data_IF_957484575167
#
_entry.id   IF_957484575167
#
_cell.length_a   1.000
_cell.length_b   1.000
_cell.length_c   1.000
_cell.angle_alpha   90.00
_cell.angle_beta   90.00
_cell.angle_gamma   90.00
#
_symmetry.space_group_name_H-M   'P 1'
#
loop_
_entity.id
_entity.type
_entity.pdbx_description
1 polymer ?
#
# COMPACT_ATOMS: atom_id res chain seq x y z
N UNK A 1 -17.20 31.48 32.59
CA UNK A 1 -15.89 30.53 31.87
C UNK A 1 -16.47 29.44 32.33
N UNK A 2 -16.05 28.84 33.42
CA UNK A 2 -16.61 27.70 34.03
C UNK A 2 -17.49 26.71 33.25
N UNK A 3 -19.01 27.40 33.35
CA UNK A 3 -20.60 27.02 33.11
C UNK A 3 -19.73 27.11 31.21
N UNK A 4 -19.47 27.47 30.75
CA UNK A 4 -19.27 27.47 29.00
C UNK A 4 -18.35 26.03 28.67
N UNK A 5 -17.25 26.07 29.83
CA UNK A 5 -16.28 24.64 29.79
C UNK A 5 -17.11 23.30 29.82
N UNK A 6 -18.14 23.48 31.11
CA UNK A 6 -18.78 22.66 31.38
C UNK A 6 -20.00 21.59 30.64
N UNK A 7 -20.08 23.02 29.48
CA UNK A 7 -21.37 22.54 28.51
C UNK A 7 -20.36 22.02 26.96
N UNK A 8 -19.14 22.58 27.10
CA UNK A 8 -18.16 22.08 26.47
C UNK A 8 -18.39 20.75 26.32
N UNK A 9 -17.81 19.80 27.40
CA UNK A 9 -17.59 18.61 27.81
C UNK A 9 -19.04 17.89 28.17
N UNK A 10 -20.22 18.59 28.41
CA UNK A 10 -21.28 17.47 28.02
C UNK A 10 -21.61 17.57 26.54
N UNK A 11 -21.20 18.34 25.68
CA UNK A 11 -21.61 18.47 23.94
C UNK A 11 -20.84 16.86 23.88
N UNK A 12 -19.53 17.03 24.22
CA UNK A 12 -18.85 16.16 23.86
C UNK A 12 -18.89 14.48 24.21
N UNK A 13 -19.73 14.66 25.53
CA UNK A 13 -20.17 13.21 25.94
C UNK A 13 -21.82 12.52 25.21
N UNK A 14 -22.36 13.85 24.59
CA UNK A 14 -23.39 13.94 23.60
C UNK A 14 -22.91 12.65 22.43
N UNK A 15 -21.75 12.80 22.19
CA UNK A 15 -21.27 12.12 20.54
C UNK A 15 -21.04 10.40 21.02
N UNK A 16 -20.98 10.08 21.87
CA UNK A 16 -20.07 8.93 22.52
C UNK A 16 -21.61 7.61 22.15
N UNK A 17 -22.42 8.17 21.75
CA UNK A 17 -23.52 6.93 21.03
C UNK A 17 -23.61 7.07 19.69
N UNK A 18 -23.24 7.95 18.60
CA UNK A 18 -23.39 8.13 17.21
C UNK A 18 -22.34 7.00 16.50
N UNK A 19 -22.90 6.19 15.72
CA UNK A 19 -21.98 5.19 14.98
C UNK A 19 -20.89 5.84 14.22
N UNK A 20 -20.93 6.95 14.23
CA UNK A 20 -19.57 7.95 13.34
C UNK A 20 -19.54 8.44 13.99
N UNK A 21 -18.15 8.45 14.86
CA UNK A 21 -17.37 9.36 15.67
C UNK A 21 -16.54 10.62 14.62
N UNK A 22 -16.96 11.71 14.28
CA UNK A 22 -16.39 12.45 13.71
C UNK A 22 -14.36 12.75 14.24
N UNK A 23 -13.66 11.84 13.46
CA UNK A 23 -12.56 12.29 14.39
C UNK A 23 -12.11 13.88 14.54
N UNK A 24 -12.65 14.35 15.44
CA UNK A 24 -12.30 16.09 15.51
C UNK A 24 -12.34 16.01 16.86
N UNK A 25 -11.09 16.40 17.25
CA UNK A 25 -11.05 16.99 18.87
C UNK A 25 -11.91 18.24 18.86
N UNK A 26 -12.91 17.93 20.12
CA UNK A 26 -13.90 19.18 20.36
C UNK A 26 -13.70 19.02 22.14
N UNK A 27 -13.90 20.34 22.07
CA UNK A 27 -14.37 20.97 23.98
C UNK A 27 -12.85 21.01 24.30
N UNK A 28 -12.91 21.17 25.93
CA UNK A 28 -12.00 21.08 26.36
C UNK A 28 -10.24 20.81 25.96
N UNK A 29 -10.61 19.70 25.45
CA UNK A 29 -8.68 19.05 24.81
C UNK A 29 -8.63 19.91 23.59
N UNK A 30 -9.46 20.57 22.89
CA UNK A 30 -9.39 20.97 21.94
C UNK A 30 -8.65 22.24 22.14
N UNK A 31 -9.04 22.72 23.31
CA UNK A 31 -8.78 24.50 23.40
C UNK A 31 -7.75 24.05 24.32
N UNK A 32 -7.21 23.05 25.07
CA UNK A 32 -5.82 23.02 25.38
C UNK A 32 -4.59 22.63 24.88
N UNK A 33 -5.24 22.14 23.56
CA UNK A 33 -4.17 22.02 22.34
C UNK A 33 -3.98 23.16 21.78
N UNK A 34 -4.71 24.38 21.77
CA UNK A 34 -4.32 25.51 20.89
C UNK A 34 -3.63 26.56 21.95
N UNK A 35 -4.08 26.17 22.74
CA UNK A 35 -3.60 27.32 24.01
C UNK A 35 -2.20 26.71 24.39
N UNK A 36 -1.57 25.05 24.41
CA UNK A 36 -0.38 24.67 25.11
C UNK A 36 0.45 25.04 23.30
N UNK A 37 0.01 25.59 22.25
CA UNK A 37 0.52 25.32 20.93
C UNK A 37 0.98 24.14 20.16
N UNK A 38 0.45 22.73 20.99
CA UNK A 38 0.87 21.60 20.53
C UNK A 38 1.14 21.39 19.18
N UNK A 39 2.70 20.85 19.33
CA UNK A 39 3.05 20.33 17.81
C UNK A 39 2.34 19.23 17.31
N UNK A 40 1.55 18.57 18.39
CA UNK A 40 0.91 17.01 18.22
C UNK A 40 -0.07 17.10 18.50
N UNK A 41 -1.15 17.43 17.80
CA UNK A 41 -2.04 17.99 17.66
C UNK A 41 -2.97 16.51 17.82
N UNK A 42 -4.00 15.84 18.35
CA UNK A 42 -4.56 14.44 18.50
C UNK A 42 -4.95 14.29 16.63
N UNK A 43 -5.93 14.89 16.45
CA UNK A 43 -6.57 15.12 15.01
C UNK A 43 -5.93 16.09 14.11
N UNK A 44 -4.79 15.71 13.73
CA UNK A 44 -4.41 16.94 12.45
C UNK A 44 -5.03 16.49 11.35
N UNK A 45 -5.47 17.92 11.01
CA UNK A 45 -6.36 18.20 9.68
C UNK A 45 -5.58 19.04 9.03
N UNK A 46 -5.72 19.21 7.78
CA UNK A 46 -5.39 20.03 6.52
C UNK A 46 -6.34 19.92 5.54
N UNK A 47 -6.92 21.27 4.79
CA UNK A 47 -7.57 21.38 3.70
C UNK A 47 -6.67 21.86 2.84
N UNK A 48 -6.75 21.44 1.66
CA UNK A 48 -6.48 21.41 0.45
C UNK A 48 -7.55 21.74 -0.95
N UNK A 49 -7.33 23.58 -0.97
CA UNK A 49 -8.44 23.96 -2.16
C UNK A 49 -7.59 23.40 -3.42
N UNK A 50 -8.96 22.82 -4.03
CA UNK A 50 -8.19 22.71 -5.68
C UNK A 50 -8.46 24.05 -6.45
N UNK A 51 -7.80 23.71 -7.52
CA UNK A 51 -7.84 24.82 -8.54
C UNK A 51 -9.30 25.25 -8.99
N UNK A 52 -9.49 26.22 -9.36
CA UNK A 52 -10.55 26.72 -10.61
C UNK A 52 -11.40 25.82 -10.92
N UNK A 53 -10.48 25.67 -11.95
CA UNK A 53 -10.52 25.14 -13.34
C UNK A 53 -10.64 22.82 -12.76
N UNK A 54 -10.34 22.65 -11.41
CA UNK A 54 -10.38 21.37 -11.43
C UNK A 54 -11.44 20.65 -10.22
N UNK A 55 -12.19 21.95 -10.07
CA UNK A 55 -13.25 22.09 -8.56
C UNK A 55 -14.33 21.56 -9.04
N UNK A 56 -14.84 21.76 -10.78
CA UNK A 56 -15.81 20.99 -11.15
C UNK A 56 -16.15 20.07 -11.21
N UNK A 57 -14.92 19.11 -11.23
CA UNK A 57 -14.92 17.69 -11.79
C UNK A 57 -14.42 16.51 -10.85
N UNK A 58 -15.36 15.90 -10.51
CA UNK A 58 -15.44 15.34 -9.03
C UNK A 58 -14.34 14.00 -9.50
N UNK A 59 -13.69 13.69 -10.77
CA UNK A 59 -12.69 12.80 -11.38
C UNK A 59 -12.01 12.97 -10.93
N UNK A 60 -11.23 14.66 -11.25
CA UNK A 60 -10.07 15.16 -11.04
C UNK A 60 -9.85 15.45 -9.62
N UNK A 61 -10.57 15.63 -8.43
CA UNK A 61 -10.90 15.69 -7.32
C UNK A 61 -9.90 14.57 -6.71
N UNK A 62 -11.04 13.34 -7.19
CA UNK A 62 -10.39 12.15 -6.75
C UNK A 62 -9.09 11.58 -6.63
N UNK A 63 -8.43 11.83 -8.33
CA UNK A 63 -7.10 11.61 -8.55
C UNK A 63 -6.07 12.47 -7.91
N UNK A 64 -6.29 13.80 -7.25
CA UNK A 64 -5.61 14.66 -6.83
C UNK A 64 -5.33 13.89 -5.29
N UNK A 65 -6.69 13.35 -4.63
CA UNK A 65 -6.89 12.97 -3.58
C UNK A 65 -5.58 11.65 -3.28
N UNK A 66 -5.73 10.84 -4.23
CA UNK A 66 -5.13 9.50 -4.03
C UNK A 66 -3.28 10.18 -4.46
N UNK A 67 -3.05 10.96 -5.06
CA UNK A 67 -1.64 11.30 -5.09
C UNK A 67 -1.06 12.40 -3.89
N UNK A 68 -2.09 12.61 -3.01
CA UNK A 68 -1.93 13.23 -1.68
C UNK A 68 -2.33 12.03 -0.66
N UNK A 69 -2.91 11.16 -0.66
CA UNK A 69 -3.20 10.08 0.31
C UNK A 69 -1.45 9.37 0.33
N UNK A 70 -0.64 9.42 1.56
CA UNK A 70 -0.05 8.39 1.83
C UNK A 70 -0.07 6.92 2.27
N UNK A 71 0.14 5.84 1.54
CA UNK A 71 -0.48 4.30 1.73
C UNK A 71 1.02 3.92 1.66
N UNK A 72 1.11 2.99 2.59
CA UNK A 72 2.21 2.68 3.01
C UNK A 72 1.95 0.79 2.64
N UNK A 73 3.13 0.42 1.72
CA UNK A 73 3.08 -1.29 2.17
C UNK A 73 1.90 -2.06 2.62
N UNK A 74 2.12 -1.64 4.21
CA UNK A 74 1.15 -2.52 4.79
C UNK A 74 -0.29 -2.33 5.17
N UNK A 75 -0.34 -1.50 4.50
CA UNK A 75 -2.00 -1.12 4.58
C UNK A 75 -2.79 -1.88 3.58
N UNK A 76 -1.52 -2.33 2.68
CA UNK A 76 -2.38 -2.60 1.25
C UNK A 76 -2.26 -4.53 1.89
N UNK A 77 -1.10 -5.29 2.32
CA UNK A 77 -0.93 -6.57 3.18
C UNK A 77 -2.24 -6.81 3.79
N UNK A 78 -2.94 -8.11 3.20
CA UNK A 78 -3.51 -8.47 4.38
C UNK A 78 -2.54 -9.52 5.13
N UNK A 79 -1.68 -10.55 4.63
CA UNK A 79 -0.75 -11.31 5.31
C UNK A 79 0.43 -11.59 4.93
N UNK A 80 1.74 -11.32 5.48
CA UNK A 80 3.12 -11.53 4.83
C UNK A 80 3.63 -12.69 5.78
N UNK A 81 4.53 -13.53 4.58
CA UNK A 81 4.93 -14.66 5.07
C UNK A 81 5.87 -14.74 4.62
N UNK A 82 7.46 -15.88 5.12
CA UNK A 82 8.58 -15.90 5.02
C UNK A 82 8.37 -17.48 4.47
N UNK A 83 9.15 -17.89 2.84
CA UNK A 83 8.81 -19.12 2.40
C UNK A 83 10.04 -19.03 2.47
N UNK A 84 10.51 -20.70 2.61
CA UNK A 84 12.03 -21.22 2.08
C UNK A 84 11.50 -22.18 0.87
N UNK A 85 12.02 -21.14 -0.77
CA UNK A 85 11.84 -21.26 -1.46
C UNK A 85 13.42 -21.37 -2.68
N UNK A 86 14.08 -22.63 -2.82
CA UNK A 86 15.30 -22.42 -2.90
C UNK A 86 15.26 -21.98 -4.25
N UNK A 87 14.11 -22.95 -5.72
CA UNK A 87 14.34 -22.58 -7.02
C UNK A 87 13.26 -22.27 -7.16
N UNK A 88 13.31 -21.00 -8.37
CA UNK A 88 12.32 -20.41 -9.00
C UNK A 88 11.84 -21.26 -9.96
N UNK A 89 12.59 -21.91 -10.90
CA UNK A 89 11.60 -23.05 -11.60
C UNK A 89 10.87 -24.32 -10.85
N UNK A 90 11.15 -24.55 -9.67
CA UNK A 90 10.10 -25.52 -9.25
C UNK A 90 10.04 -25.40 -7.54
N UNK A 91 9.08 -24.10 -7.63
CA UNK A 91 8.62 -23.38 -6.27
C UNK A 91 7.70 -25.02 -5.47
N UNK A 92 8.23 -25.00 -4.32
CA UNK A 92 7.57 -25.86 -3.21
C UNK A 92 6.34 -24.90 -2.94
N UNK A 93 5.34 -23.74 -3.21
CA UNK A 93 4.43 -23.45 -2.87
C UNK A 93 3.68 -23.81 -3.66
N UNK A 94 2.40 -24.54 -3.75
CA UNK A 94 1.57 -25.29 -4.66
C UNK A 94 0.91 -23.72 -5.24
N UNK A 95 0.10 -22.96 -4.48
CA UNK A 95 -0.45 -21.46 -4.77
C UNK A 95 0.13 -21.01 -6.05
N UNK A 96 1.48 -21.29 -5.98
CA UNK A 96 2.41 -20.05 -6.72
C UNK A 96 2.92 -20.58 -8.01
N UNK A 97 2.62 -22.09 -8.17
CA UNK A 97 3.53 -22.87 -9.37
C UNK A 97 2.88 -22.23 -10.99
N UNK A 98 1.54 -21.37 -10.88
CA UNK A 98 1.41 -21.51 -12.30
C UNK A 98 1.46 -19.89 -12.18
N UNK A 99 1.57 -18.47 -11.10
CA UNK A 99 2.59 -17.56 -11.47
C UNK A 99 3.50 -17.68 -11.87
N UNK A 100 4.47 -18.62 -10.87
CA UNK A 100 5.68 -18.70 -11.55
C UNK A 100 6.34 -18.98 -13.31
N UNK A 101 5.17 -20.34 -13.21
CA UNK A 101 5.28 -20.55 -14.98
C UNK A 101 5.20 -19.95 -15.69
N UNK A 102 4.04 -18.74 -15.57
CA UNK A 102 3.63 -18.10 -16.36
C UNK A 102 4.88 -16.37 -16.15
N UNK A 103 5.46 -16.25 -15.25
CA UNK A 103 6.83 -15.69 -15.00
C UNK A 103 7.37 -16.26 -15.99
N UNK A 104 7.86 -17.30 -15.75
CA UNK A 104 9.19 -18.19 -16.58
C UNK A 104 8.64 -18.00 -18.58
N UNK A 105 7.23 -18.04 -18.65
CA UNK A 105 7.35 -18.01 -20.13
C UNK A 105 7.35 -16.96 -20.91
N UNK A 106 6.82 -15.66 -19.95
CA UNK A 106 7.16 -14.36 -20.06
C UNK A 106 8.86 -13.76 -20.42
N UNK A 107 9.25 -14.44 -19.40
CA UNK A 107 10.51 -13.92 -19.50
C UNK A 107 11.53 -14.76 -20.91
N UNK A 108 11.17 -15.91 -21.20
CA UNK A 108 11.55 -16.67 -22.49
C UNK A 108 10.91 -16.20 -23.24
N UNK A 109 9.95 -15.67 -23.47
CA UNK A 109 9.15 -14.39 -24.87
C UNK A 109 10.16 -12.84 -24.95
N UNK A 110 10.77 -12.65 -23.59
CA UNK A 110 11.37 -11.59 -23.99
C UNK A 110 12.91 -11.66 -24.35
N UNK A 111 13.61 -12.54 -24.02
CA UNK A 111 14.94 -13.19 -24.10
C UNK A 111 14.97 -13.06 -25.60
N UNK A 112 13.60 -13.83 -26.30
CA UNK A 112 13.61 -14.68 -28.13
C UNK A 112 13.64 -12.83 -28.54
N UNK A 113 12.46 -11.77 -28.05
CA UNK A 113 12.83 -10.77 -28.65
C UNK A 113 13.54 -9.68 -28.68
N UNK A 114 14.64 -10.68 -27.47
CA UNK A 114 16.34 -9.63 -27.55
C UNK A 114 17.10 -10.11 -28.24
N UNK A 115 17.28 -11.37 -28.93
CA UNK A 115 18.18 -11.85 -29.23
C UNK A 115 19.18 -12.02 -28.36
N UNK A 116 19.00 -11.96 -26.96
CA UNK A 116 19.92 -12.35 -25.52
C UNK A 116 19.98 -14.02 -25.37
N UNK A 117 20.86 -14.69 -25.58
CA UNK A 117 20.79 -15.62 -24.77
C UNK A 117 20.62 -15.22 -23.14
N UNK A 118 19.36 -16.10 -22.90
CA UNK A 118 19.01 -16.14 -21.53
C UNK A 118 20.77 -17.23 -20.78
N UNK A 119 21.55 -15.99 -19.88
CA UNK A 119 22.60 -16.83 -19.32
C UNK A 119 21.65 -17.11 -17.99
N UNK A 120 21.74 -18.47 -18.10
CA UNK A 120 21.20 -19.30 -16.67
C UNK A 120 21.87 -18.20 -15.56
N UNK A 121 20.95 -16.88 -15.11
CA UNK A 121 21.76 -16.14 -13.94
C UNK A 121 21.89 -16.87 -12.93
N UNK A 122 23.51 -17.44 -12.31
CA UNK A 122 23.71 -18.68 -11.54
C UNK A 122 22.92 -18.27 -10.44
N UNK A 123 21.77 -19.19 -10.73
CA UNK A 123 20.52 -18.72 -9.01
C UNK A 123 21.16 -19.04 -7.90
N UNK A 124 22.34 -20.18 -8.09
CA UNK A 124 23.29 -19.91 -6.63
C UNK A 124 23.31 -18.66 -5.84
N UNK A 125 23.55 -17.56 -6.31
CA UNK A 125 24.02 -16.05 -5.56
C UNK A 125 23.01 -15.85 -4.98
N UNK A 126 21.45 -16.40 -5.55
CA UNK A 126 20.00 -15.50 -4.98
C UNK A 126 19.85 -15.50 -3.67
N UNK A 127 19.00 -15.55 -2.95
CA UNK A 127 18.27 -15.63 -1.37
C UNK A 127 17.22 -17.20 -2.00
N UNK A 128 17.69 -17.59 -1.24
CA UNK A 128 16.59 -19.24 -0.85
C UNK A 128 15.27 -18.62 0.18
N UNK A 129 15.25 -17.51 0.44
CA UNK A 129 14.22 -17.04 1.56
C UNK A 129 13.67 -16.22 0.34
N UNK A 130 11.84 -16.29 0.11
CA UNK A 130 10.59 -15.37 -0.80
C UNK A 130 9.95 -15.01 0.72
N UNK A 131 9.93 -13.50 0.62
CA UNK A 131 9.01 -12.84 1.18
C UNK A 131 7.38 -12.68 0.21
N UNK A 132 6.85 -13.65 0.77
CA UNK A 132 5.20 -14.19 0.01
C UNK A 132 4.32 -12.99 0.84
N UNK A 133 3.66 -12.37 0.02
CA UNK A 133 2.89 -11.05 0.38
C UNK A 133 1.66 -11.62 -0.11
N UNK A 134 0.53 -11.65 0.45
CA UNK A 134 -1.45 -11.60 -0.20
C UNK A 134 -1.64 -10.18 -0.16
N UNK A 135 -2.09 -9.56 -1.32
CA UNK A 135 -2.62 -7.82 -0.94
C UNK A 135 -4.22 -8.11 -0.94
N UNK A 136 -4.36 -7.10 -0.66
CA UNK A 136 -6.17 -6.61 -0.68
C UNK A 136 -6.54 -6.11 -1.70
N UNK A 137 -7.15 -6.54 -2.85
CA UNK A 137 -7.54 -6.25 -3.55
C UNK A 137 -8.63 -5.01 -3.76
N UNK A 138 -9.65 -5.41 -2.21
CA UNK A 138 -10.47 -4.33 -2.63
C UNK A 138 -9.38 -2.84 -1.99
N UNK A 139 -8.63 -2.88 -1.33
CA UNK A 139 -7.98 -1.56 -0.62
C UNK A 139 -7.35 -1.03 -2.24
N UNK A 140 -6.52 -2.30 -2.45
CA UNK A 140 -5.98 -1.82 -4.04
C UNK A 140 -6.55 -0.43 -4.75
N UNK A 141 -8.10 -1.44 -5.19
CA UNK A 141 -8.76 -0.93 -5.95
C UNK A 141 -9.21 0.62 -5.41
N UNK A 142 -9.37 0.68 -4.39
CA UNK A 142 -9.82 1.94 -3.27
C UNK A 142 -9.28 2.85 -3.30
N UNK A 143 -7.94 2.87 -3.46
CA UNK A 143 -6.80 3.95 -3.61
C UNK A 143 -5.89 3.57 -4.98
N UNK A 144 -6.59 2.68 -5.81
CA UNK A 144 -5.68 3.01 -7.34
C UNK A 144 -4.36 2.72 -7.17
N UNK A 145 -4.37 1.66 -6.61
CA UNK A 145 -2.49 0.68 -6.51
C UNK A 145 -2.96 -0.23 -7.79
N UNK A 146 -1.57 -0.38 -8.54
CA UNK A 146 -1.57 -1.45 -9.51
C UNK A 146 -0.20 -2.41 -8.74
N UNK A 147 -0.32 -3.74 -8.90
CA UNK A 147 1.11 -4.62 -8.51
C UNK A 147 2.34 -3.90 -9.23
N UNK A 148 1.65 -3.26 -10.52
CA UNK A 148 2.92 -2.63 -11.51
C UNK A 148 3.45 -1.31 -10.65
N UNK A 149 2.70 -1.24 -9.73
CA UNK A 149 3.21 0.58 -8.85
C UNK A 149 3.97 0.22 -7.73
N UNK A 150 3.61 -0.84 -7.24
CA UNK A 150 4.22 -1.82 -5.79
C UNK A 150 5.62 -2.13 -6.52
N UNK A 151 5.58 -2.58 -7.69
CA UNK A 151 6.83 -3.52 -8.26
C UNK A 151 7.64 -2.31 -8.37
N UNK A 152 7.32 -1.28 -9.28
CA UNK A 152 7.96 0.18 -9.56
C UNK A 152 8.58 0.64 -8.51
N UNK A 153 7.89 0.69 -7.66
CA UNK A 153 8.41 1.68 -6.20
C UNK A 153 9.26 0.91 -5.46
N UNK A 154 9.40 -0.73 -5.36
CA UNK A 154 10.24 -1.57 -4.78
C UNK A 154 11.79 -1.33 -5.47
N UNK A 155 11.74 -1.83 -7.13
CA UNK A 155 12.86 -1.77 -7.68
C UNK A 155 13.37 -0.12 -7.48
N UNK A 156 12.67 0.97 -7.43
CA UNK A 156 13.60 2.35 -7.66
C UNK A 156 13.64 2.69 -6.16
N UNK A 157 13.06 1.98 -4.85
CA UNK A 157 13.62 1.69 -3.44
C UNK A 157 15.22 0.58 -3.37
N UNK A 158 14.71 -0.69 -3.76
CA UNK A 158 16.25 -1.24 -3.71
C UNK A 158 16.75 -1.77 -4.97
N UNK A 159 16.88 -0.76 -5.95
CA UNK A 159 17.22 -1.04 -7.31
C UNK A 159 17.50 -2.73 -7.61
N UNK A 160 18.72 -3.19 -8.24
CA UNK A 160 19.02 -4.67 -8.56
C UNK A 160 19.26 -5.62 -7.29
N UNK A 161 18.94 -5.02 -6.16
CA UNK A 161 19.22 -5.97 -4.86
C UNK A 161 17.96 -7.15 -4.40
N UNK A 162 16.80 -7.03 -5.22
CA UNK A 162 15.42 -7.79 -5.24
C UNK A 162 14.78 -8.01 -6.79
N UNK A 163 14.62 -8.63 -6.63
CA UNK A 163 13.33 -9.52 -7.83
C UNK A 163 12.34 -9.68 -7.20
N UNK A 164 11.26 -9.02 -8.37
CA UNK A 164 9.75 -9.11 -7.77
C UNK A 164 8.99 -9.71 -8.54
N UNK A 165 8.44 -10.74 -8.38
CA UNK A 165 7.32 -11.63 -9.05
C UNK A 165 5.96 -11.61 -8.40
N UNK A 166 4.45 -11.44 -9.46
CA UNK A 166 3.55 -11.35 -8.54
C UNK A 166 2.40 -11.82 -9.85
N UNK A 167 1.58 -12.61 -9.06
CA UNK A 167 0.13 -12.80 -9.94
C UNK A 167 -0.29 -11.60 -10.62
N UNK A 168 -1.02 -12.59 -11.92
CA UNK A 168 -2.00 -11.33 -12.69
C UNK A 168 -3.46 -11.16 -11.72
N UNK A 169 -3.87 -9.75 -12.37
CA UNK A 169 -4.87 -9.21 -11.32
C UNK A 169 -6.43 -10.02 -11.61
N UNK A 170 -5.78 -11.09 -12.42
CA UNK A 170 -7.82 -11.63 -12.20
C UNK A 170 -7.32 -13.34 -11.59
N UNK A 171 -5.93 -13.26 -11.05
CA UNK A 171 -6.37 -14.59 -9.98
C UNK A 171 -6.44 -14.13 -8.76
N UNK A 172 -7.15 -15.05 -7.93
CA UNK A 172 -8.17 -14.93 -6.82
C UNK A 172 -7.57 -14.55 -5.94
N UNK A 173 -6.27 -14.70 -5.66
CA UNK A 173 -5.60 -14.38 -4.49
C UNK A 173 -4.53 -13.41 -5.43
N UNK A 174 -3.87 -12.35 -4.69
CA UNK A 174 -2.93 -11.18 -5.15
C UNK A 174 -1.92 -11.67 -4.59
N UNK A 175 -1.02 -12.17 -5.26
CA UNK A 175 0.18 -12.66 -4.52
C UNK A 175 1.62 -12.13 -5.07
N UNK A 176 2.45 -11.49 -3.79
CA UNK A 176 3.41 -10.21 -4.34
C UNK A 176 4.35 -11.49 -3.90
N UNK A 177 5.93 -11.78 -4.66
CA UNK A 177 6.74 -12.60 -4.06
C UNK A 177 7.89 -11.49 -4.12
N UNK A 178 8.94 -11.28 -3.49
CA UNK A 178 10.09 -10.77 -3.16
C UNK A 178 11.37 -11.55 -2.92
N UNK A 179 12.36 -12.04 -3.49
CA UNK A 179 13.04 -12.35 -3.39
C UNK A 179 14.89 -11.55 -3.54
N UNK A 180 15.09 -11.80 -2.78
CA UNK A 180 16.77 -10.88 -2.57
C UNK A 180 17.68 -11.52 -3.39
N UNK A 181 18.69 -10.84 -4.61
CA UNK A 181 19.47 -11.17 -4.84
C UNK A 181 20.94 -11.36 -4.46
#
# INVERSE_FOLDING_TARGET
IGEVSTQMTLNTLHFAGVASKPNVTRGVPRIEEILSLSSEPKNPSLTVYLKKEDETVKEKATSIMHMLEHTKLEDVVVSSEICFDPDDLDTLIEEDKDTMKQYQEFQQMVAECNDETIENDDDSEKSKWVIRMVMDPEVMLEKNITMDDINFTLNNCYEDQITCVYSDYNSEKLVFRIRMN
#
